data_IF_130000909433
#
_entry.id   IF_130000909433
#
_cell.length_a   1.000
_cell.length_b   1.000
_cell.length_c   1.000
_cell.angle_alpha   90.00
_cell.angle_beta   90.00
_cell.angle_gamma   90.00
#
_symmetry.space_group_name_H-M   'P 1'
#
loop_
_entity.id
_entity.type
_entity.pdbx_description
1 polymer ?
#
# COMPACT_ATOMS: atom_id res chain seq x y z
N UNK A 1 41.44 7.07 -52.70
CA UNK A 1 40.54 6.36 -51.62
C UNK A 1 40.52 7.08 -50.57
N UNK A 2 39.58 8.03 -49.89
CA UNK A 2 40.29 9.15 -48.80
C UNK A 2 39.62 8.61 -47.31
N UNK A 3 40.68 8.81 -46.50
CA UNK A 3 40.68 8.51 -45.23
C UNK A 3 39.53 9.17 -44.41
N UNK A 4 38.78 8.32 -43.64
CA UNK A 4 38.37 9.23 -42.20
C UNK A 4 38.70 8.66 -40.98
N UNK A 5 39.18 9.63 -39.92
CA UNK A 5 39.10 9.40 -38.75
C UNK A 5 37.96 9.86 -37.61
N UNK A 6 38.78 9.24 -36.32
CA UNK A 6 37.43 9.31 -35.32
C UNK A 6 37.97 10.93 -34.69
N UNK A 7 37.19 12.08 -33.79
CA UNK A 7 36.49 11.31 -32.44
C UNK A 7 35.09 11.96 -32.24
N UNK A 8 34.03 12.12 -31.11
CA UNK A 8 33.39 13.15 -30.44
C UNK A 8 32.31 13.99 -30.58
N UNK A 9 31.38 13.53 -29.81
CA UNK A 9 30.65 15.07 -29.34
C UNK A 9 30.01 14.34 -28.41
N UNK A 10 29.57 15.06 -27.34
CA UNK A 10 28.75 14.12 -26.29
C UNK A 10 26.86 15.04 -26.43
N UNK A 11 26.15 14.21 -26.49
CA UNK A 11 24.50 14.56 -26.31
C UNK A 11 24.09 14.65 -25.04
N UNK A 12 23.62 16.13 -24.87
CA UNK A 12 22.73 16.34 -23.54
C UNK A 12 21.47 16.23 -23.76
N UNK A 13 20.84 15.94 -22.38
CA UNK A 13 19.73 16.13 -22.42
C UNK A 13 18.93 17.32 -22.38
N UNK A 14 17.21 17.37 -23.72
CA UNK A 14 16.33 18.40 -23.28
C UNK A 14 15.73 19.02 -22.13
N UNK A 15 16.38 20.13 -21.35
CA UNK A 15 15.60 20.48 -19.81
C UNK A 15 14.04 21.13 -20.07
N UNK A 16 13.11 20.53 -19.10
CA UNK A 16 11.94 20.77 -19.22
C UNK A 16 10.84 22.46 -18.39
N UNK A 17 10.71 23.03 -19.15
CA UNK A 17 9.97 24.29 -19.24
C UNK A 17 9.49 24.37 -17.52
N UNK A 18 9.67 25.13 -16.86
CA UNK A 18 9.32 25.49 -15.16
C UNK A 18 8.27 26.51 -15.64
N UNK A 19 7.15 26.13 -15.01
CA UNK A 19 5.83 26.88 -14.52
C UNK A 19 6.17 27.77 -13.24
N UNK A 20 6.62 29.30 -13.78
CA UNK A 20 6.51 30.67 -12.28
C UNK A 20 4.67 30.98 -11.94
N UNK A 21 5.08 31.26 -10.91
CA UNK A 21 3.55 31.73 -10.45
C UNK A 21 3.76 33.30 -10.17
N UNK A 22 2.25 33.79 -10.35
CA UNK A 22 1.85 35.37 -10.03
C UNK A 22 0.48 34.92 -9.73
N UNK A 23 0.33 36.00 -8.79
CA UNK A 23 -1.03 36.46 -8.03
C UNK A 23 -1.07 38.33 -8.63
N UNK A 24 -2.62 38.32 -7.87
CA UNK A 24 -3.13 40.07 -8.34
C UNK A 24 -3.99 40.07 -8.84
N UNK A 25 -5.05 40.73 -8.84
CA UNK A 25 -6.27 41.18 -9.44
C UNK A 25 -5.74 43.32 -9.55
N UNK A 26 -5.83 43.85 -10.32
CA UNK A 26 -6.94 44.89 -10.01
C UNK A 26 -8.37 45.51 -10.98
N UNK A 27 -9.52 45.56 -10.57
CA UNK A 27 -10.84 46.23 -10.91
C UNK A 27 -10.96 47.23 -11.62
N UNK A 28 -11.46 47.49 -12.56
CA UNK A 28 -12.17 49.47 -12.41
C UNK A 28 -13.71 49.17 -13.50
N UNK A 29 -13.99 50.23 -13.14
CA UNK A 29 -15.76 50.40 -13.69
C UNK A 29 -15.93 51.17 -14.78
N UNK A 30 -17.23 50.95 -15.13
CA UNK A 30 -17.81 52.19 -15.81
C UNK A 30 -19.05 52.13 -15.84
N UNK A 31 -19.98 53.35 -15.81
CA UNK A 31 -21.63 53.48 -15.85
C UNK A 31 -22.13 53.81 -17.31
N UNK A 32 -22.89 53.17 -17.76
CA UNK A 32 -24.02 53.68 -18.33
C UNK A 32 -24.57 55.25 -19.14
N UNK A 33 -24.80 55.59 -19.93
CA UNK A 33 -26.94 55.64 -19.85
C UNK A 33 -28.35 55.43 -20.67
N UNK A 34 -28.91 55.46 -20.85
CA UNK A 34 -30.29 55.33 -21.23
C UNK A 34 -30.56 55.31 -23.14
N UNK A 35 -31.55 54.70 -23.60
CA UNK A 35 -33.24 54.94 -22.87
C UNK A 35 -34.01 54.30 -24.46
N UNK A 36 -35.50 54.19 -23.79
CA UNK A 36 -36.22 53.93 -25.29
C UNK A 36 -36.45 52.29 -25.61
N UNK A 37 -37.37 51.80 -25.40
CA UNK A 37 -37.98 50.20 -25.85
C UNK A 37 -39.50 50.68 -26.61
N UNK A 38 -39.73 49.59 -26.44
CA UNK A 38 -41.26 48.61 -27.59
C UNK A 38 -41.05 47.30 -26.34
N UNK A 39 -42.38 47.53 -26.51
CA UNK A 39 -43.22 46.25 -25.71
C UNK A 39 -43.44 44.82 -27.19
N UNK A 40 -43.11 43.63 -26.79
CA UNK A 40 -44.05 42.62 -27.70
C UNK A 40 -44.32 41.35 -25.93
N UNK A 41 -45.32 40.77 -25.70
CA UNK A 41 -46.02 39.55 -24.86
C UNK A 41 -45.30 38.45 -25.24
N UNK A 42 -44.44 37.22 -24.85
CA UNK A 42 -44.16 36.12 -25.23
C UNK A 42 -44.30 35.45 -23.99
N UNK A 43 -45.58 34.96 -23.53
CA UNK A 43 -45.89 34.50 -22.21
C UNK A 43 -45.29 32.84 -22.01
N UNK A 44 -43.60 32.50 -21.93
CA UNK A 44 -43.15 31.70 -21.80
C UNK A 44 -43.67 30.93 -19.95
N UNK A 45 -43.85 29.30 -20.03
CA UNK A 45 -44.19 29.25 -19.36
C UNK A 45 -42.77 28.61 -18.47
N UNK A 46 -42.34 28.73 -16.85
CA UNK A 46 -40.95 28.29 -16.41
C UNK A 46 -40.98 27.00 -16.88
N UNK A 47 -39.98 27.02 -17.15
CA UNK A 47 -39.55 25.05 -17.84
C UNK A 47 -39.13 24.59 -16.37
N UNK A 48 -39.42 23.21 -15.51
CA UNK A 48 -39.01 23.14 -14.09
C UNK A 48 -37.71 23.68 -13.88
N UNK A 49 -37.24 23.74 -12.82
CA UNK A 49 -35.76 23.96 -12.54
C UNK A 49 -34.92 22.24 -13.28
N UNK A 50 -34.12 22.29 -13.58
CA UNK A 50 -33.25 20.36 -13.56
C UNK A 50 -33.33 20.25 -12.58
N UNK A 51 -33.27 18.83 -12.30
CA UNK A 51 -33.10 18.25 -10.67
C UNK A 51 -31.81 18.00 -10.51
N UNK A 52 -31.77 18.55 -9.01
CA UNK A 52 -30.62 18.81 -8.44
C UNK A 52 -29.63 17.70 -9.23
N UNK A 53 -28.16 18.12 -9.25
CA UNK A 53 -27.10 16.77 -9.71
C UNK A 53 -27.60 16.17 -8.66
N UNK A 54 -26.97 14.86 -8.57
CA UNK A 54 -27.46 13.49 -7.99
C UNK A 54 -26.34 13.52 -6.69
N UNK A 55 -27.12 14.07 -5.44
CA UNK A 55 -25.91 14.32 -4.42
C UNK A 55 -24.94 13.15 -4.13
N UNK A 56 -23.78 13.63 -3.84
CA UNK A 56 -22.64 13.14 -3.77
C UNK A 56 -22.41 12.11 -2.58
N UNK A 57 -22.34 10.83 -3.37
CA UNK A 57 -23.26 10.11 -1.88
C UNK A 57 -21.96 9.70 -0.99
N UNK A 58 -21.81 10.43 -0.07
CA UNK A 58 -21.03 10.08 0.90
C UNK A 58 -21.00 8.59 1.63
N UNK A 59 -19.88 7.55 1.31
CA UNK A 59 -19.69 6.43 2.10
C UNK A 59 -19.32 7.15 3.51
N UNK A 60 -19.59 6.65 4.87
CA UNK A 60 -19.81 6.59 6.07
C UNK A 60 -18.74 5.40 6.40
N UNK A 61 -17.49 6.45 7.06
CA UNK A 61 -16.44 4.94 7.24
C UNK A 61 -16.18 4.55 8.89
N UNK A 62 -16.63 3.76 9.21
CA UNK A 62 -17.45 3.13 10.60
C UNK A 62 -16.56 2.42 10.73
N UNK A 63 -15.42 2.84 11.74
CA UNK A 63 -14.27 1.72 12.33
C UNK A 63 -14.70 0.57 12.71
N UNK A 64 -13.47 -0.49 12.41
CA UNK A 64 -13.83 -1.72 13.16
C UNK A 64 -14.60 -2.14 14.67
N UNK A 65 -14.20 -1.54 15.51
CA UNK A 65 -14.57 -1.61 16.68
C UNK A 65 -15.68 -1.22 16.77
N UNK A 66 -16.84 -0.26 15.65
CA UNK A 66 -17.98 -0.02 15.96
C UNK A 66 -19.19 -1.34 14.64
N UNK A 67 -18.52 -2.14 14.48
CA UNK A 67 -19.12 -3.11 14.05
C UNK A 67 -19.77 -4.03 14.33
N UNK A 68 -20.97 -4.09 14.35
CA UNK A 68 -21.94 -5.20 15.19
C UNK A 68 -22.02 -6.22 14.25
N UNK A 69 -22.02 -7.42 15.25
CA UNK A 69 -22.48 -8.95 14.15
C UNK A 69 -23.84 -8.74 13.64
N UNK A 70 -24.15 -9.58 12.60
CA UNK A 70 -25.11 -10.25 12.09
C UNK A 70 -26.22 -10.81 13.14
N UNK A 71 -27.48 -10.59 12.88
CA UNK A 71 -28.67 -11.53 14.26
C UNK A 71 -28.11 -12.89 13.30
N UNK A 72 -28.52 -12.78 11.92
CA UNK A 72 -28.66 -14.00 10.88
C UNK A 72 -27.34 -14.21 9.80
N UNK A 73 -26.35 -14.53 10.48
CA UNK A 73 -25.31 -14.67 9.44
C UNK A 73 -25.62 -15.27 8.22
N UNK A 74 -26.46 -16.67 8.27
CA UNK A 74 -26.60 -17.71 7.23
C UNK A 74 -27.42 -17.58 5.93
N UNK A 75 -28.66 -16.27 6.51
CA UNK A 75 -29.45 -16.10 5.49
C UNK A 75 -28.93 -14.78 4.86
N UNK A 76 -27.72 -13.77 5.52
CA UNK A 76 -26.89 -12.66 5.08
C UNK A 76 -25.76 -13.37 4.21
N UNK A 77 -25.05 -14.42 4.38
CA UNK A 77 -24.26 -14.91 3.54
C UNK A 77 -24.44 -14.82 1.96
N UNK A 78 -25.87 -15.58 1.68
CA UNK A 78 -26.57 -15.75 0.38
C UNK A 78 -26.83 -14.80 -0.45
N UNK A 79 -26.99 -13.14 0.25
CA UNK A 79 -26.86 -12.02 -1.62
C UNK A 79 -25.23 -11.38 -1.40
N UNK A 80 -24.48 -11.58 -0.34
CA UNK A 80 -22.94 -10.73 -0.44
C UNK A 80 -22.61 -11.09 -1.42
N UNK A 81 -22.49 -11.75 -2.23
CA UNK A 81 -21.76 -12.04 -3.84
C UNK A 81 -22.02 -10.92 -4.73
N UNK A 82 -23.34 -11.58 -4.85
CA UNK A 82 -24.18 -10.54 -5.37
C UNK A 82 -24.09 -8.72 -4.98
N UNK A 83 -24.17 -8.26 -4.30
CA UNK A 83 -24.16 -6.97 -3.55
C UNK A 83 -22.71 -6.67 -4.17
N UNK A 84 -21.21 -7.51 -3.75
CA UNK A 84 -20.07 -7.38 -4.25
C UNK A 84 -20.18 -7.03 -4.96
N UNK A 85 -20.76 -7.56 -6.29
CA UNK A 85 -20.25 -7.56 -8.11
C UNK A 85 -21.76 -6.82 -8.63
N UNK A 86 -22.12 -5.80 -8.04
CA UNK A 86 -23.23 -5.07 -8.33
C UNK A 86 -22.26 -3.59 -9.08
N UNK A 87 -23.15 -3.04 -10.01
CA UNK A 87 -23.02 -1.87 -10.96
C UNK A 87 -22.88 -0.93 -10.01
N UNK A 88 -23.49 -0.84 -8.96
CA UNK A 88 -23.83 0.26 -7.99
C UNK A 88 -22.43 0.57 -7.36
N UNK A 89 -22.34 1.24 -7.28
CA UNK A 89 -20.56 1.29 -6.02
C UNK A 89 -20.79 1.87 -4.58
N UNK A 90 -22.15 2.02 -4.72
CA UNK A 90 -22.57 2.46 -3.31
C UNK A 90 -22.70 0.80 -2.54
N UNK A 91 -23.63 0.64 -3.39
CA UNK A 91 -23.83 -0.93 -2.89
C UNK A 91 -22.63 -2.44 -2.42
N UNK A 92 -21.98 -2.05 -3.46
CA UNK A 92 -20.59 -2.67 -3.17
C UNK A 92 -19.93 -2.26 -2.11
N UNK A 93 -20.01 -1.11 -1.45
CA UNK A 93 -19.31 -0.70 -0.44
C UNK A 93 -19.88 -0.81 0.46
N UNK A 94 -21.10 -0.76 0.40
CA UNK A 94 -22.07 -1.56 1.84
C UNK A 94 -21.63 -2.80 1.76
N UNK A 95 -21.99 -4.04 0.95
CA UNK A 95 -21.55 -5.47 0.72
C UNK A 95 -19.76 -5.65 1.29
N UNK A 96 -19.09 -4.56 1.26
CA UNK A 96 -17.61 -4.32 1.97
C UNK A 96 -18.04 -4.56 3.02
N UNK A 97 -18.83 -3.46 3.69
CA UNK A 97 -18.90 -3.24 5.03
C UNK A 97 -19.58 -4.30 5.66
N UNK A 98 -20.64 -5.41 5.09
CA UNK A 98 -20.96 -6.63 5.42
C UNK A 98 -19.84 -8.15 5.12
N UNK A 99 -18.88 -7.69 4.63
CA UNK A 99 -17.61 -8.31 4.44
C UNK A 99 -16.17 -7.75 5.54
N UNK A 100 -16.44 -6.34 6.30
CA UNK A 100 -16.11 -6.76 7.15
C UNK A 100 -16.43 -7.26 8.35
N UNK A 101 -18.30 -7.03 8.47
CA UNK A 101 -18.59 -7.91 9.75
C UNK A 101 -18.51 -9.56 9.85
N UNK A 102 -18.35 -9.80 8.83
CA UNK A 102 -18.04 -11.31 8.54
C UNK A 102 -16.94 -11.86 8.66
N UNK A 103 -15.87 -10.80 8.74
CA UNK A 103 -14.61 -11.46 9.13
C UNK A 103 -14.50 -11.53 10.41
N UNK A 104 -14.78 -10.37 10.72
CA UNK A 104 -14.56 -9.96 12.87
C UNK A 104 -15.76 -10.97 13.27
N UNK A 105 -16.71 -10.61 12.93
CA UNK A 105 -17.78 -11.60 13.71
C UNK A 105 -18.32 -13.12 13.33
N UNK A 106 -18.26 -13.85 12.33
CA UNK A 106 -19.26 -14.80 11.91
C UNK A 106 -17.93 -15.37 10.57
N UNK A 107 -16.11 -15.47 10.69
CA UNK A 107 -15.30 -15.87 9.77
C UNK A 107 -15.37 -17.19 9.49
N UNK A 108 -16.14 -18.26 10.51
CA UNK A 108 -16.18 -19.47 9.40
C UNK A 108 -17.36 -19.40 7.99
N UNK A 109 -18.55 -18.56 8.72
CA UNK A 109 -19.67 -18.52 7.43
C UNK A 109 -18.99 -17.66 6.30
N UNK A 110 -18.12 -16.92 6.34
CA UNK A 110 -17.20 -16.34 5.17
C UNK A 110 -16.50 -17.22 4.60
N UNK A 111 -15.38 -18.16 5.23
CA UNK A 111 -14.74 -18.89 4.70
C UNK A 111 -14.47 -19.87 2.98
N UNK A 112 -16.05 -20.27 3.38
CA UNK A 112 -15.72 -21.06 1.76
C UNK A 112 -16.02 -20.46 0.74
N UNK A 113 -16.50 -19.05 0.95
CA UNK A 113 -16.39 -17.82 -0.31
C UNK A 113 -15.05 -17.07 -0.23
N UNK A 114 -14.24 -16.51 0.81
CA UNK A 114 -13.42 -16.16 1.21
C UNK A 114 -12.67 -15.94 -0.23
N UNK A 115 -12.03 -16.60 -0.56
CA UNK A 115 -11.08 -16.37 -1.98
C UNK A 115 -11.76 -15.54 -3.17
N UNK A 116 -13.23 -15.74 -3.26
CA UNK A 116 -13.90 -15.31 -4.50
C UNK A 116 -13.59 -13.68 -3.93
N UNK A 117 -14.35 -13.29 -2.59
CA UNK A 117 -14.41 -12.44 -2.24
C UNK A 117 -12.78 -11.26 -1.86
N UNK A 118 -11.75 -12.20 -1.48
CA UNK A 118 -10.46 -11.53 -2.10
C UNK A 118 -10.35 -10.77 -3.20
N UNK A 119 -10.73 -12.07 -4.33
CA UNK A 119 -10.33 -11.49 -5.53
C UNK A 119 -11.29 -9.82 -5.87
N UNK A 120 -12.15 -9.68 -5.72
CA UNK A 120 -13.53 -8.51 -5.84
C UNK A 120 -12.67 -7.70 -4.94
N UNK A 121 -12.49 -7.81 -4.06
CA UNK A 121 -11.68 -6.80 -3.03
C UNK A 121 -10.75 -6.01 -4.00
N UNK A 122 -9.14 -6.99 -4.10
CA UNK A 122 -8.27 -6.96 -5.33
C UNK A 122 -9.11 -5.50 -6.44
N UNK A 123 -10.00 -6.19 -7.38
CA UNK A 123 -10.62 -5.49 -8.01
C UNK A 123 -11.18 -3.90 -7.63
N UNK A 124 -11.92 -4.02 -6.59
CA UNK A 124 -12.64 -2.58 -5.99
C UNK A 124 -11.41 -1.73 -5.28
N UNK A 125 -10.38 -2.17 -5.24
CA UNK A 125 -9.05 -1.27 -4.92
C UNK A 125 -8.33 -0.71 -6.14
N UNK A 126 -8.57 -1.34 -7.33
CA UNK A 126 -8.37 -0.74 -8.66
C UNK A 126 -9.41 0.29 -9.48
N UNK A 127 -10.64 0.38 -8.40
CA UNK A 127 -11.65 1.63 -9.14
C UNK A 127 -11.46 2.96 -8.62
N UNK A 128 -11.36 3.86 -9.32
CA UNK A 128 -10.75 5.22 -9.54
C UNK A 128 -11.77 6.06 -8.64
N UNK A 129 -13.02 5.55 -7.80
CA UNK A 129 -13.28 5.88 -7.07
C UNK A 129 -13.03 5.43 -5.31
N UNK A 130 -11.86 6.72 -4.82
CA UNK A 130 -11.36 6.45 -3.75
C UNK A 130 -12.19 5.84 -2.19
N UNK A 131 -13.62 5.95 -2.50
CA UNK A 131 -14.32 5.72 -1.28
C UNK A 131 -14.45 4.06 -1.16
N UNK A 132 -14.99 3.64 -2.59
CA UNK A 132 -14.79 2.51 -2.72
C UNK A 132 -13.07 1.36 -2.56
N UNK A 133 -12.16 2.19 -3.35
CA UNK A 133 -11.10 1.84 -2.87
C UNK A 133 -10.72 1.73 -1.63
N UNK A 134 -10.35 2.70 -0.54
CA UNK A 134 -10.47 2.97 0.81
C UNK A 134 -11.63 1.62 1.62
N UNK A 135 -12.50 2.00 1.24
CA UNK A 135 -13.38 0.53 2.17
C UNK A 135 -13.03 -0.55 1.65
N UNK A 136 -12.50 -0.92 0.31
CA UNK A 136 -11.77 -2.39 0.10
C UNK A 136 -11.07 -2.40 1.18
N UNK A 137 -10.18 -1.21 1.02
CA UNK A 137 -8.68 -1.41 1.89
C UNK A 137 -8.74 -1.99 3.85
N UNK A 138 -10.00 -1.43 3.94
CA UNK A 138 -10.52 -1.40 5.02
C UNK A 138 -11.26 -2.62 5.45
N UNK A 139 -11.70 -3.51 4.51
CA UNK A 139 -12.34 -4.55 4.23
C UNK A 139 -10.90 -5.59 4.20
N UNK A 140 -9.97 -5.56 3.53
CA UNK A 140 -8.61 -6.53 3.67
C UNK A 140 -7.94 -6.44 4.73
N UNK A 141 -7.63 -5.16 5.45
CA UNK A 141 -7.66 -5.07 7.20
C UNK A 141 -8.73 -6.00 7.81
N UNK A 142 -9.67 -6.22 7.98
CA UNK A 142 -10.20 -6.84 8.83
C UNK A 142 -10.74 -8.79 8.42
N UNK A 143 -10.02 -8.59 7.22
CA UNK A 143 -9.83 -10.18 6.97
C UNK A 143 -8.97 -10.78 7.30
N UNK A 144 -7.53 -9.72 7.35
CA UNK A 144 -6.26 -10.38 8.11
C UNK A 144 -6.69 -9.94 9.64
N UNK A 145 -7.38 -9.43 10.23
CA UNK A 145 -7.76 -9.22 11.46
C UNK A 145 -8.73 -11.13 11.98
N UNK A 146 -9.40 -11.56 11.09
CA UNK A 146 -10.49 -12.25 11.05
C UNK A 146 -9.91 -13.66 10.68
N UNK A 147 -8.82 -14.09 9.63
CA UNK A 147 -8.41 -14.80 9.30
C UNK A 147 -7.26 -15.49 9.49
N UNK A 148 -6.05 -14.26 9.42
CA UNK A 148 -4.35 -14.20 9.95
C UNK A 148 -3.74 -15.42 8.73
N UNK A 149 -3.00 -16.48 9.67
CA UNK A 149 -2.67 -17.45 8.82
C UNK A 149 -3.04 -18.24 7.43
N UNK A 150 -4.68 -18.28 7.92
CA UNK A 150 -5.28 -18.64 6.73
C UNK A 150 -5.43 -18.58 5.78
N UNK A 151 -4.82 -17.21 5.37
CA UNK A 151 -5.02 -16.56 4.05
C UNK A 151 -4.14 -16.72 3.02
N UNK A 152 -2.68 -17.76 3.72
CA UNK A 152 -1.59 -18.35 3.09
C UNK A 152 -1.87 -19.72 2.59
N UNK A 153 -3.54 -20.00 2.82
CA UNK A 153 -3.71 -21.19 2.19
C UNK A 153 -3.82 -20.73 0.70
N UNK A 154 -4.91 -19.31 0.26
CA UNK A 154 -4.87 -18.96 -1.09
C UNK A 154 -3.49 -18.71 -1.72
N UNK A 155 -2.29 -19.35 -1.14
CA UNK A 155 -0.93 -18.92 -2.22
C UNK A 155 -1.14 -19.61 -3.23
N UNK A 156 -1.52 -21.00 -4.08
CA UNK A 156 -1.55 -21.64 -4.86
C UNK A 156 -2.66 -21.20 -6.17
N UNK A 157 -3.52 -20.59 -5.70
CA UNK A 157 -4.19 -19.67 -6.36
C UNK A 157 -3.82 -18.20 -6.52
N UNK A 158 -2.58 -18.05 -5.56
CA UNK A 158 -1.75 -16.48 -5.82
C UNK A 158 -3.01 -15.45 -5.57
N UNK A 159 -4.08 -15.59 -4.94
CA UNK A 159 -4.75 -14.34 -4.39
C UNK A 159 -4.45 -13.83 -3.35
N UNK A 160 -3.63 -14.43 -2.11
CA UNK A 160 -3.25 -13.64 -1.62
C UNK A 160 -1.93 -12.29 -1.89
N UNK A 161 -1.19 -13.09 -3.01
CA UNK A 161 0.01 -11.70 -3.42
C UNK A 161 -0.62 -11.14 -4.43
N UNK A 162 -1.64 -11.39 -5.23
CA UNK A 162 -2.40 -9.96 -5.60
C UNK A 162 -2.89 -9.35 -4.83
N UNK A 163 -3.51 -9.91 -3.42
CA UNK A 163 -3.76 -8.42 -2.63
C UNK A 163 -2.62 -7.87 -1.82
N UNK A 164 -1.51 -8.50 -1.12
CA UNK A 164 -0.24 -7.78 -1.12
C UNK A 164 0.14 -7.01 -1.66
N UNK A 165 0.78 -7.35 -3.14
CA UNK A 165 0.92 -6.75 -4.54
C UNK A 165 -0.35 -5.67 -4.54
N UNK A 166 -1.26 -5.26 -4.34
CA UNK A 166 -1.75 -4.50 -4.65
C UNK A 166 -2.29 -3.70 -3.59
N UNK A 167 -2.00 -3.60 -2.40
CA UNK A 167 -2.03 -3.56 -1.43
C UNK A 167 -0.80 -2.17 -1.31
N UNK A 168 0.52 -2.49 -1.46
CA UNK A 168 1.58 -2.22 -1.39
C UNK A 168 1.87 -0.94 -2.52
N UNK A 169 0.61 -1.49 -3.55
CA UNK A 169 0.55 -0.19 -4.48
C UNK A 169 -0.16 0.85 -4.02
N UNK A 170 -1.29 0.50 -3.20
CA UNK A 170 -2.11 1.41 -2.77
C UNK A 170 -1.58 2.22 -1.36
N UNK A 171 -0.50 1.80 -1.02
CA UNK A 171 0.46 2.32 0.05
C UNK A 171 1.18 3.37 -0.35
N UNK A 172 1.77 2.83 -1.67
CA UNK A 172 2.78 3.56 -2.49
C UNK A 172 2.52 5.30 -3.79
N UNK A 173 1.06 5.71 -3.39
CA UNK A 173 0.40 6.58 -4.20
C UNK A 173 0.15 7.91 -3.65
N UNK A 174 0.22 8.85 -4.12
CA UNK A 174 0.03 10.12 -3.71
C UNK A 174 -1.47 10.65 -2.52
N UNK A 175 -2.29 9.95 -2.65
CA UNK A 175 -3.36 10.03 -1.93
C UNK A 175 -3.46 9.99 -0.89
N UNK A 176 -3.19 10.71 -0.22
CA UNK A 176 -3.13 10.13 1.51
C UNK A 176 -4.03 9.30 2.08
N UNK A 177 -5.43 9.98 2.07
CA UNK A 177 -6.71 9.38 2.38
C UNK A 177 -6.70 7.77 2.22
N UNK A 178 -6.41 7.12 1.43
CA UNK A 178 -6.22 6.19 0.55
C UNK A 178 -4.73 5.63 1.05
N UNK A 179 -3.56 5.96 1.09
CA UNK A 179 -1.81 5.33 1.52
C UNK A 179 -2.40 4.74 2.60
N UNK A 180 -2.87 6.11 3.69
CA UNK A 180 -2.71 6.00 5.31
C UNK A 180 -3.41 4.67 5.63
N UNK A 181 -4.76 4.43 5.05
CA UNK A 181 -5.94 3.30 5.22
C UNK A 181 -4.26 2.10 4.65
N UNK A 182 -4.18 2.07 3.41
CA UNK A 182 -3.27 0.57 3.25
C UNK A 182 -2.34 0.25 4.14
N UNK A 183 -1.47 1.04 4.61
CA UNK A 183 -0.41 1.25 5.44
C UNK A 183 -1.16 0.29 6.73
N UNK A 184 -2.17 0.99 7.19
CA UNK A 184 -2.94 0.23 8.21
C UNK A 184 -2.90 -0.85 8.03
N UNK A 185 -3.96 -1.02 7.07
CA UNK A 185 -3.69 -2.72 6.55
C UNK A 185 -2.74 -3.57 6.66
N UNK A 186 -1.61 -2.90 5.83
CA UNK A 186 -0.38 -3.52 5.60
C UNK A 186 0.16 -3.78 7.10
N UNK A 187 0.14 -3.14 8.21
CA UNK A 187 0.43 -3.56 9.58
C UNK A 187 -0.65 -4.47 9.77
N UNK A 188 -1.73 -4.59 9.97
CA UNK A 188 -3.19 -5.41 10.39
C UNK A 188 -2.14 -7.11 9.59
N UNK A 189 -1.54 -6.78 8.33
CA UNK A 189 -1.26 -8.15 8.28
C UNK A 189 0.05 -8.63 8.89
N UNK A 190 0.91 -7.50 8.55
CA UNK A 190 1.86 -8.16 9.74
C UNK A 190 2.10 -8.19 11.24
N UNK A 191 1.06 -8.19 11.64
CA UNK A 191 0.48 -8.27 13.10
C UNK A 191 0.02 -9.77 13.20
N UNK A 192 -1.02 -10.28 12.32
CA UNK A 192 -1.84 -10.86 12.13
C UNK A 192 -1.35 -12.24 11.69
N UNK A 193 -0.18 -12.44 10.90
CA UNK A 193 0.80 -13.35 10.46
C UNK A 193 1.85 -13.38 10.89
N UNK A 194 2.08 -14.87 11.17
CA UNK A 194 3.36 -15.50 11.31
C UNK A 194 4.55 -14.46 10.80
N UNK A 195 5.88 -14.23 11.46
CA UNK A 195 7.20 -13.64 10.35
C UNK A 195 7.46 -14.59 9.36
N UNK A 196 7.42 -15.85 9.61
CA UNK A 196 8.54 -16.91 8.67
C UNK A 196 7.88 -16.90 7.51
N UNK A 197 6.41 -17.20 6.89
CA UNK A 197 6.10 -17.28 5.74
C UNK A 197 5.58 -15.73 5.48
N UNK A 198 5.49 -14.64 5.82
CA UNK A 198 5.07 -13.62 5.88
C UNK A 198 6.33 -12.64 5.12
N UNK A 199 7.47 -13.48 5.53
CA UNK A 199 8.79 -12.91 5.22
C UNK A 199 9.07 -13.44 3.83
N UNK A 200 8.48 -14.64 3.71
CA UNK A 200 8.78 -15.28 2.09
C UNK A 200 7.99 -14.32 1.30
N UNK A 201 6.79 -14.19 1.53
CA UNK A 201 5.95 -13.17 0.70
C UNK A 201 6.39 -11.91 0.40
N UNK A 202 6.90 -11.65 1.55
CA UNK A 202 7.35 -10.11 0.80
C UNK A 202 8.79 -9.80 0.78
N UNK A 203 9.52 -10.73 0.12
CA UNK A 203 11.07 -11.26 -0.49
C UNK A 203 11.02 -11.05 -1.75
N UNK A 204 9.80 -10.74 -2.51
CA UNK A 204 9.86 -10.49 -3.81
C UNK A 204 9.76 -9.02 -3.75
N UNK A 205 9.21 -8.45 -2.98
CA UNK A 205 9.22 -7.15 -3.13
C UNK A 205 10.47 -5.88 -3.04
N UNK A 206 11.12 -6.48 -1.94
CA UNK A 206 12.34 -5.54 -1.60
C UNK A 206 13.07 -5.19 -3.33
N UNK A 207 13.15 -5.85 -4.10
CA UNK A 207 13.67 -5.15 -5.49
C UNK A 207 12.93 -4.89 -6.44
N UNK A 208 11.60 -4.13 -6.09
CA UNK A 208 10.73 -4.17 -6.92
C UNK A 208 11.01 -2.78 -7.81
N UNK A 209 10.77 -2.32 -9.15
CA UNK A 209 11.14 -1.23 -9.75
C UNK A 209 10.53 -0.05 -8.79
N UNK A 210 9.33 0.43 -8.88
CA UNK A 210 8.90 1.25 -8.14
C UNK A 210 9.37 1.69 -6.51
N UNK A 211 10.33 2.51 -6.19
CA UNK A 211 11.26 2.58 -5.20
C UNK A 211 9.91 2.85 -4.07
N UNK A 212 8.53 3.29 -4.26
CA UNK A 212 7.69 3.48 -2.61
C UNK A 212 7.24 1.98 -2.52
N UNK A 213 6.91 1.08 -3.39
CA UNK A 213 6.85 -0.06 -3.14
C UNK A 213 7.56 -0.77 -2.08
N UNK A 214 8.91 -0.48 -2.68
CA UNK A 214 10.19 -1.36 -2.03
C UNK A 214 10.03 -0.47 -0.72
N UNK A 215 9.77 0.33 -0.41
CA UNK A 215 9.95 1.51 0.99
C UNK A 215 8.87 0.72 1.70
N UNK A 216 7.58 0.40 1.46
CA UNK A 216 6.73 -0.19 1.96
C UNK A 216 7.03 -2.07 2.26
N UNK A 217 7.20 -1.74 1.03
CA UNK A 217 7.77 -3.78 1.40
C UNK A 217 8.90 -3.74 2.05
N UNK A 218 9.41 -2.98 2.46
CA UNK A 218 10.82 -3.09 3.67
C UNK A 218 10.54 -2.86 4.51
N UNK A 219 9.49 -2.01 4.91
CA UNK A 219 9.00 -1.51 6.44
C UNK A 219 8.04 -2.68 6.76
N UNK A 220 7.09 -3.13 5.84
CA UNK A 220 6.55 -4.34 6.30
C UNK A 220 7.37 -5.86 6.83
N UNK A 221 8.79 -5.64 6.06
CA UNK A 221 9.67 -6.59 6.76
C UNK A 221 10.15 -6.07 8.04
N UNK A 222 11.01 -5.00 7.88
CA UNK A 222 11.22 -4.33 9.17
C UNK A 222 10.09 -4.87 10.49
N UNK A 223 9.13 -4.38 10.29
CA UNK A 223 8.17 -4.73 11.20
C UNK A 223 7.77 -6.41 11.74
N UNK A 224 7.57 -6.92 10.50
CA UNK A 224 7.63 -8.81 10.69
C UNK A 224 8.96 -9.21 11.55
N UNK A 225 10.59 -8.61 10.93
CA UNK A 225 11.24 -9.18 11.85
C UNK A 225 11.49 -8.61 13.17
N UNK A 226 11.10 -7.41 13.40
CA UNK A 226 10.82 -6.97 15.00
C UNK A 226 10.16 -7.95 15.64
N UNK A 227 9.04 -8.54 15.30
CA UNK A 227 8.33 -9.70 15.98
C UNK A 227 9.17 -10.71 16.34
N UNK A 228 10.16 -10.97 16.12
CA UNK A 228 10.73 -12.73 15.88
C UNK A 228 11.76 -12.69 17.06
N UNK A 229 11.59 -13.97 17.71
CA UNK A 229 12.89 -14.17 18.21
C UNK A 229 14.10 -14.45 17.79
N UNK A 230 14.72 -14.32 18.26
CA UNK A 230 16.52 -15.02 17.48
C UNK A 230 16.54 -16.12 17.13
N UNK A 231 16.15 -17.51 17.30
CA UNK A 231 15.79 -19.10 16.64
C UNK A 231 15.13 -18.66 15.62
N UNK A 232 14.13 -17.85 15.55
CA UNK A 232 13.21 -17.69 14.27
C UNK A 232 14.12 -17.30 13.04
N UNK A 233 14.59 -15.89 13.71
CA UNK A 233 15.68 -15.02 12.43
C UNK A 233 16.96 -15.75 12.43
N UNK A 234 17.89 -17.08 12.97
CA UNK A 234 18.16 -17.84 12.50
C UNK A 234 17.85 -18.91 11.82
N UNK A 235 16.58 -19.15 11.42
CA UNK A 235 15.65 -20.05 11.06
C UNK A 235 15.23 -19.25 9.51
N UNK A 236 15.08 -18.56 9.15
CA UNK A 236 14.62 -17.55 8.23
C UNK A 236 16.30 -17.35 7.18
N UNK A 237 17.19 -17.66 8.41
CA UNK A 237 18.11 -17.31 7.72
C UNK A 237 19.08 -15.80 7.90
N UNK A 238 20.27 -16.02 8.27
CA UNK A 238 20.63 -14.47 8.45
C UNK A 238 20.90 -13.46 7.40
N UNK A 239 21.97 -14.38 6.51
CA UNK A 239 22.35 -14.02 5.05
C UNK A 239 21.16 -13.35 4.02
N UNK A 240 19.94 -14.39 4.50
CA UNK A 240 18.64 -13.93 3.29
C UNK A 240 17.97 -12.46 4.15
N UNK A 241 18.38 -12.32 5.44
CA UNK A 241 17.55 -10.95 5.81
C UNK A 241 18.58 -9.99 5.33
N UNK A 242 19.88 -10.36 5.80
CA UNK A 242 20.79 -8.82 4.86
C UNK A 242 20.69 -8.70 3.49
N UNK A 243 20.53 -9.77 2.46
CA UNK A 243 20.53 -9.74 1.24
C UNK A 243 19.33 -8.84 0.90
N UNK A 244 18.03 -9.40 1.26
CA UNK A 244 16.75 -8.46 1.35
C UNK A 244 17.08 -6.93 2.30
N UNK A 245 18.19 -6.79 3.08
CA UNK A 245 18.13 -4.98 3.45
C UNK A 245 19.26 -4.60 2.77
N UNK A 246 20.36 -5.13 1.99
CA UNK A 246 21.39 -4.84 1.39
C UNK A 246 20.85 -3.46 0.04
N UNK A 247 19.86 -3.89 -0.86
CA UNK A 247 19.33 -3.18 -1.71
C UNK A 247 18.21 -1.36 -1.23
N UNK A 248 17.80 -1.96 -0.06
CA UNK A 248 17.05 -1.07 0.70
C UNK A 248 17.92 0.01 1.73
N UNK A 249 19.29 -0.47 2.16
CA UNK A 249 20.33 0.79 2.87
C UNK A 249 20.75 1.91 2.09
N UNK A 250 20.51 1.90 0.53
CA UNK A 250 21.15 2.98 -0.18
C UNK A 250 19.91 3.25 -0.89
N UNK A 251 18.50 2.79 -0.79
CA UNK A 251 17.66 3.54 -1.39
C UNK A 251 17.27 4.96 -1.31
N UNK A 252 16.97 5.71 -2.23
CA UNK A 252 16.41 7.19 -2.49
C UNK A 252 15.52 7.68 -1.10
N UNK A 253 14.45 6.63 -0.85
CA UNK A 253 13.35 6.98 0.07
C UNK A 253 14.12 6.65 1.72
N UNK A 254 14.00 7.74 2.69
CA UNK A 254 14.57 7.80 3.95
C UNK A 254 14.00 6.28 4.93
N UNK A 255 12.33 5.99 4.70
CA UNK A 255 11.76 5.12 5.46
C UNK A 255 12.49 3.50 4.91
N UNK A 256 12.89 3.16 3.82
CA UNK A 256 13.28 2.47 2.90
C UNK A 256 14.74 1.76 3.79
N UNK A 257 15.32 3.09 4.23
CA UNK A 257 16.78 2.90 3.99
C UNK A 257 16.57 2.49 5.93
N UNK A 258 15.65 3.65 6.71
CA UNK A 258 15.17 2.89 8.11
C UNK A 258 15.21 1.40 8.10
N UNK A 259 14.14 0.96 7.88
CA UNK A 259 13.96 -0.26 8.09
C UNK A 259 14.90 -1.30 7.38
N UNK A 260 16.00 -0.99 6.21
CA UNK A 260 16.99 -1.91 6.31
C UNK A 260 17.83 -1.71 7.17
N UNK A 261 18.05 -0.44 7.99
CA UNK A 261 19.28 -0.37 9.25
C UNK A 261 18.36 -1.30 10.48
N UNK A 262 16.88 -1.14 10.63
CA UNK A 262 16.29 -2.24 11.71
C UNK A 262 16.39 -3.70 11.55
N UNK A 263 16.44 -3.99 10.54
CA UNK A 263 17.16 -5.40 10.00
C UNK A 263 18.27 -5.73 10.26
N UNK A 264 18.99 -5.52 9.88
CA UNK A 264 20.54 -4.83 9.84
C UNK A 264 21.10 -5.36 11.40
N UNK A 265 20.38 -4.48 12.41
CA UNK A 265 20.49 -4.39 13.74
C UNK A 265 19.49 -5.61 14.40
N UNK A 266 18.82 -6.08 14.17
CA UNK A 266 18.19 -7.08 14.52
C UNK A 266 18.75 -8.56 14.14
N UNK A 267 19.54 -8.51 12.91
CA UNK A 267 20.48 -9.61 12.68
C UNK A 267 21.71 -9.61 13.45
N UNK A 268 22.47 -8.41 13.39
CA UNK A 268 23.32 -8.33 14.19
C UNK A 268 23.29 -8.54 16.02
N UNK A 269 21.99 -8.57 16.48
CA UNK A 269 21.74 -8.58 18.19
C UNK A 269 21.65 -10.41 17.70
N UNK A 270 21.02 -10.93 17.13
CA UNK A 270 20.52 -12.42 16.82
C UNK A 270 22.16 -13.54 16.66
N UNK A 271 22.64 -12.56 15.72
CA UNK A 271 24.41 -13.26 15.63
C UNK A 271 24.87 -12.99 16.88
N UNK A 272 24.83 -12.00 17.56
CA UNK A 272 26.14 -11.70 18.72
C UNK A 272 25.44 -12.23 19.92
N UNK A 273 24.54 -12.32 20.41
CA UNK A 273 23.50 -13.04 21.38
C UNK A 273 24.40 -14.20 22.32
N UNK A 274 25.83 -15.03 22.05
CA UNK A 274 26.53 -15.68 22.51
C UNK A 274 27.26 -15.58 22.19
N UNK A 275 27.82 -13.94 21.64
CA UNK A 275 29.29 -14.16 21.37
C UNK A 275 30.24 -13.04 21.91
N UNK A 276 30.40 -14.21 23.07
CA UNK A 276 31.13 -13.47 24.28
C UNK A 276 32.51 -12.17 23.74
N UNK A 277 33.29 -13.27 23.68
CA UNK A 277 34.78 -12.37 23.44
C UNK A 277 35.17 -11.23 22.51
N UNK A 278 34.35 -11.69 21.09
CA UNK A 278 34.85 -10.42 20.00
C UNK A 278 33.38 -10.12 19.05
N UNK A 279 32.33 -9.88 19.49
CA UNK A 279 31.52 -9.62 18.74
C UNK A 279 31.46 -8.92 17.55
N UNK A 280 32.41 -8.09 17.62
CA UNK A 280 32.31 -7.04 16.06
C UNK A 280 33.40 -7.45 15.22
N UNK A 281 34.41 -8.39 15.77
CA UNK A 281 35.38 -9.10 14.29
C UNK A 281 34.40 -10.44 13.63
N UNK A 282 34.09 -11.11 14.90
CA UNK A 282 32.84 -12.09 13.97
C UNK A 282 32.05 -11.49 12.97
N UNK A 283 31.25 -10.86 13.70
CA UNK A 283 30.50 -9.65 12.78
C UNK A 283 30.81 -9.50 11.40
N UNK A 284 31.99 -8.77 11.57
CA UNK A 284 32.55 -8.29 10.30
C UNK A 284 33.11 -9.51 9.05
N UNK A 285 33.58 -10.75 9.81
CA UNK A 285 34.24 -12.48 9.14
C UNK A 285 32.43 -12.65 8.57
N UNK A 286 32.22 -12.61 9.36
CA UNK A 286 30.77 -13.06 8.92
C UNK A 286 30.43 -12.73 7.77
N UNK A 287 29.98 -11.34 7.89
CA UNK A 287 29.40 -10.30 6.66
C UNK A 287 30.48 -10.50 5.37
N UNK A 288 31.80 -10.62 5.77
CA UNK A 288 32.91 -10.56 4.46
C UNK A 288 32.88 -11.96 3.83
N UNK A 289 32.67 -13.21 4.49
CA UNK A 289 31.99 -14.90 4.50
C UNK A 289 31.17 -15.17 3.61
N UNK A 290 29.88 -13.85 4.20
CA UNK A 290 28.71 -14.49 3.46
C UNK A 290 28.04 -13.50 2.29
N UNK A 291 28.59 -12.08 2.34
CA UNK A 291 28.42 -11.41 1.09
C UNK A 291 29.50 -11.12 0.60
N UNK A 292 28.63 -10.03 -0.70
CA UNK A 292 29.74 -9.49 -1.34
C UNK A 292 30.63 -8.60 -1.18
N UNK A 293 32.01 -7.88 -1.34
CA UNK A 293 32.65 -7.24 -0.53
C UNK A 293 31.73 -5.54 -0.57
N UNK A 294 30.99 -5.15 -1.46
CA UNK A 294 30.33 -3.74 -1.14
C UNK A 294 29.16 -4.31 -0.29
N UNK A 295 28.53 -5.59 -0.21
CA UNK A 295 27.26 -5.71 0.36
C UNK A 295 27.53 -5.77 1.84
N UNK A 296 28.85 -6.65 2.22
CA UNK A 296 29.57 -6.59 3.12
C UNK A 296 29.65 -5.55 4.25
N UNK A 297 30.37 -4.09 3.77
CA UNK A 297 31.20 -3.27 3.74
C UNK A 297 29.74 -2.43 4.10
N UNK A 298 28.94 -2.02 3.63
CA UNK A 298 27.51 -1.63 3.71
C UNK A 298 26.80 -1.77 4.85
N UNK A 299 26.47 -3.01 4.98
CA UNK A 299 26.14 -3.88 6.56
C UNK A 299 26.97 -3.60 7.77
N UNK A 300 28.20 -3.95 7.64
CA UNK A 300 28.90 -3.58 8.58
C UNK A 300 29.14 -1.84 9.30
N UNK A 301 29.21 -1.28 7.79
CA UNK A 301 28.99 0.04 8.16
C UNK A 301 27.44 1.32 8.75
N UNK A 302 26.23 0.26 8.95
CA UNK A 302 25.23 0.17 8.85
C UNK A 302 25.10 -0.26 10.44
N UNK A 303 25.28 -1.31 11.43
CA UNK A 303 25.91 -1.27 12.68
C UNK A 303 26.48 -0.48 13.39
N UNK A 304 27.71 0.66 12.81
CA UNK A 304 28.29 1.32 13.50
C UNK A 304 27.89 2.31 13.32
N UNK A 305 26.74 3.19 12.74
CA UNK A 305 26.15 4.52 12.58
C UNK A 305 25.17 4.65 13.41
N UNK A 306 24.90 4.09 14.63
CA UNK A 306 24.31 4.54 15.68
C UNK A 306 24.00 5.76 16.30
#
# INVERSE_FOLDING_TARGET
>A
MALRPIDNALTTTPERPKKQAKLSIPIQTQKKPSDFGVNEEKKASPLPPPPPPPADASVDYISSEKLKPFEDPESKIQGLVEGLESKDWVKVCESLNDVRRFSLHHSTVLLPILEKVMLILVKAMNNPRSALCKTSIMAASDIFNGFGEKLLDFTDSGVFDRLLLQLLLKASQDKKFVCEEADKSLKSMVNTIAPLPLLNKLSGYVNHGNLRVRAKAAVSISNSVSKMGVDEIKEFGLVKLLQMATGSLNDRLPEAREAARSIVFSVYKAFTENEAENPVEAWQSFCQSSLSPIQAQSIIKAVGSQ
#
